data_IF_416967767033
#
_entry.id   IF_416967767033
#
_cell.length_a   1.000
_cell.length_b   1.000
_cell.length_c   1.000
_cell.angle_alpha   90.00
_cell.angle_beta   90.00
_cell.angle_gamma   90.00
#
_symmetry.space_group_name_H-M   'P 1'
#
loop_
_entity.id
_entity.type
_entity.pdbx_description
1 polymer ?
#
# COMPACT_ATOMS: atom_id res chain seq x y z
N UNK A 1 68.53 12.70 23.06
CA UNK A 1 68.73 14.46 23.49
C UNK A 1 67.82 14.91 23.50
N UNK A 2 68.23 16.09 25.03
CA UNK A 2 66.62 17.53 24.94
C UNK A 2 65.43 17.35 24.98
N UNK A 3 64.40 16.81 25.96
CA UNK A 3 64.04 17.82 27.00
C UNK A 3 63.41 19.08 26.66
N UNK A 4 62.42 19.35 26.92
CA UNK A 4 62.28 20.66 27.76
C UNK A 4 60.76 20.73 28.65
N UNK A 5 60.48 20.45 29.41
CA UNK A 5 59.00 21.22 30.16
C UNK A 5 59.12 22.49 31.27
N UNK A 6 58.20 23.37 30.62
CA UNK A 6 57.40 23.58 32.48
C UNK A 6 56.10 23.90 31.98
N UNK A 7 55.10 23.99 32.97
CA UNK A 7 54.95 23.68 34.78
C UNK A 7 54.44 25.03 35.21
N UNK A 8 53.37 24.64 36.24
CA UNK A 8 52.28 25.94 37.24
C UNK A 8 52.20 27.48 36.72
N UNK A 9 51.22 27.82 37.48
CA UNK A 9 50.65 28.44 39.36
C UNK A 9 49.74 28.72 38.86
N UNK A 10 48.59 29.15 39.54
CA UNK A 10 48.13 28.74 41.39
C UNK A 10 46.58 29.03 40.96
N UNK A 11 45.30 28.12 41.89
CA UNK A 11 45.22 29.18 43.39
C UNK A 11 45.08 30.19 43.63
N UNK A 12 43.84 30.00 44.70
CA UNK A 12 43.37 31.19 45.48
C UNK A 12 42.58 32.39 45.06
N UNK A 13 41.30 33.00 46.10
CA UNK A 13 40.48 32.41 46.97
C UNK A 13 39.34 32.95 47.74
N UNK A 14 38.45 32.61 48.35
CA UNK A 14 37.30 33.19 48.82
C UNK A 14 36.33 34.34 48.38
N UNK A 15 35.32 34.55 48.32
CA UNK A 15 34.34 35.73 48.89
C UNK A 15 32.86 35.17 49.94
N UNK A 16 32.65 35.65 51.34
CA UNK A 16 30.95 35.45 51.39
C UNK A 16 30.57 36.61 51.73
N UNK A 17 29.33 36.93 52.06
CA UNK A 17 28.83 38.02 51.92
C UNK A 17 26.67 38.30 51.70
N UNK A 18 26.55 37.75 53.27
CA UNK A 18 25.13 38.40 53.52
C UNK A 18 23.89 39.08 53.07
N UNK A 19 23.77 38.20 52.75
CA UNK A 19 21.58 38.75 53.14
C UNK A 19 20.73 39.42 52.52
N UNK A 20 19.42 39.03 52.41
CA UNK A 20 18.07 39.62 52.18
C UNK A 20 17.93 40.89 50.95
N UNK A 21 16.72 40.09 49.89
CA UNK A 21 15.32 40.87 49.99
C UNK A 21 14.30 39.74 49.57
N UNK A 22 13.86 39.88 50.58
CA UNK A 22 12.05 38.77 49.59
C UNK A 22 11.01 39.71 48.62
N UNK A 23 10.51 38.82 47.77
CA UNK A 23 9.35 39.42 47.13
C UNK A 23 9.85 39.12 45.48
N UNK A 24 9.16 37.65 45.16
CA UNK A 24 8.18 37.57 44.02
C UNK A 24 7.68 36.36 43.69
N UNK A 25 6.56 36.34 43.47
CA UNK A 25 6.07 34.20 42.81
C UNK A 25 5.27 34.68 41.09
N UNK A 26 5.15 33.32 41.09
CA UNK A 26 5.77 31.95 40.79
C UNK A 26 6.73 31.85 39.68
N UNK A 27 8.00 31.75 40.27
CA UNK A 27 8.65 31.34 38.98
C UNK A 27 8.15 30.35 37.85
N UNK A 28 7.99 30.19 36.87
CA UNK A 28 6.74 29.20 35.82
C UNK A 28 7.74 28.02 35.47
N UNK A 29 7.54 27.27 36.12
CA UNK A 29 7.81 25.71 35.36
C UNK A 29 7.90 25.83 33.88
N UNK A 30 8.74 26.68 33.10
CA UNK A 30 8.91 26.53 31.65
C UNK A 30 9.46 25.32 31.63
N UNK A 31 8.77 24.44 31.18
CA UNK A 31 8.78 22.93 30.70
C UNK A 31 9.33 23.54 29.09
N UNK A 32 10.19 23.53 28.86
CA UNK A 32 10.96 23.42 27.76
C UNK A 32 10.69 21.72 27.46
N UNK A 33 9.46 21.71 26.64
CA UNK A 33 9.57 20.29 26.44
C UNK A 33 10.32 20.21 24.95
N UNK A 34 11.66 19.82 25.49
CA UNK A 34 12.59 19.21 24.57
C UNK A 34 12.10 17.92 23.51
N UNK A 35 11.35 18.19 22.61
CA UNK A 35 10.90 17.77 21.25
C UNK A 35 12.36 16.70 21.32
N UNK A 36 12.53 15.39 21.05
CA UNK A 36 13.62 14.89 20.84
C UNK A 36 13.44 14.41 19.63
N UNK A 37 13.18 15.26 18.32
CA UNK A 37 13.53 14.73 16.61
C UNK A 37 14.52 13.89 16.42
N UNK A 38 15.10 13.85 17.36
CA UNK A 38 16.61 12.92 17.20
C UNK A 38 16.82 11.30 17.41
N UNK A 39 15.25 10.97 17.13
CA UNK A 39 15.04 9.06 17.41
C UNK A 39 16.08 8.64 16.80
N UNK A 40 16.58 7.31 16.70
CA UNK A 40 17.78 6.85 16.08
C UNK A 40 17.39 6.72 15.07
N UNK A 41 18.29 6.94 14.31
CA UNK A 41 18.74 6.77 12.56
C UNK A 41 18.81 5.26 12.23
N UNK A 42 18.26 4.37 11.42
CA UNK A 42 17.95 3.38 10.82
C UNK A 42 18.82 3.65 9.29
N UNK A 43 19.96 2.93 9.37
CA UNK A 43 20.47 1.95 8.04
C UNK A 43 20.06 0.96 7.49
N UNK A 44 18.82 1.28 6.81
CA UNK A 44 18.44 -0.18 6.02
C UNK A 44 18.95 -0.17 4.89
N UNK A 45 19.51 -1.14 4.23
CA UNK A 45 20.17 -1.87 3.08
C UNK A 45 18.85 -2.76 2.16
N UNK A 46 18.66 -2.24 0.92
CA UNK A 46 17.57 -3.44 0.04
C UNK A 46 18.30 -3.66 -1.32
N UNK A 47 18.83 -4.43 -0.92
CA UNK A 47 19.68 -5.02 -2.13
C UNK A 47 21.16 -4.03 -2.11
N UNK A 48 21.46 -3.50 -3.06
CA UNK A 48 22.72 -2.35 -3.21
C UNK A 48 22.08 -0.73 -3.21
N UNK A 49 21.03 -0.58 -2.65
CA UNK A 49 20.05 0.65 -2.32
C UNK A 49 20.00 0.97 -0.35
N UNK A 50 20.71 2.05 0.03
CA UNK A 50 20.54 2.45 1.20
C UNK A 50 19.90 3.50 1.16
N UNK A 51 18.95 3.18 2.38
CA UNK A 51 18.21 4.16 2.61
C UNK A 51 18.85 4.98 4.07
N UNK A 52 18.07 6.00 4.90
CA UNK A 52 18.01 6.17 6.55
C UNK A 52 16.60 6.71 6.65
N UNK A 53 16.33 6.20 7.88
CA UNK A 53 15.07 6.09 8.27
C UNK A 53 14.44 6.14 10.05
N UNK A 54 13.73 6.99 10.07
CA UNK A 54 13.98 7.27 11.92
C UNK A 54 13.29 5.38 12.23
N UNK A 55 13.77 5.08 12.99
CA UNK A 55 13.00 3.59 14.17
C UNK A 55 11.79 3.54 14.19
N UNK A 56 11.40 5.08 15.01
CA UNK A 56 9.71 4.99 14.89
C UNK A 56 9.11 4.96 13.47
N UNK A 57 9.43 4.77 12.61
CA UNK A 57 8.89 4.23 11.23
C UNK A 57 8.63 3.22 10.82
N UNK A 58 10.39 3.05 10.96
CA UNK A 58 10.43 1.09 10.67
C UNK A 58 10.25 0.18 11.62
N UNK A 59 10.33 0.78 12.84
CA UNK A 59 9.56 -0.60 13.81
C UNK A 59 8.05 -1.10 14.04
N UNK A 60 7.14 -0.69 12.91
CA UNK A 60 6.01 -0.72 12.58
C UNK A 60 6.00 -1.85 11.61
N UNK A 61 7.00 -2.16 11.16
CA UNK A 61 7.06 -3.95 10.30
C UNK A 61 7.24 -4.30 11.47
N UNK A 62 6.74 -5.61 11.71
CA UNK A 62 7.14 -6.59 13.18
C UNK A 62 8.33 -7.44 12.63
N UNK A 63 8.68 -7.81 11.41
CA UNK A 63 9.85 -8.60 10.32
C UNK A 63 11.18 -7.43 10.88
N UNK A 64 10.87 -6.15 10.29
CA UNK A 64 11.88 -5.40 10.36
C UNK A 64 12.50 -4.84 12.22
N UNK A 65 11.34 -4.98 12.29
CA UNK A 65 11.75 -4.80 13.94
C UNK A 65 12.22 -5.76 14.65
N UNK A 66 12.45 -6.94 14.38
CA UNK A 66 13.27 -8.05 15.02
C UNK A 66 14.74 -8.18 14.39
N UNK A 67 14.75 -7.64 13.24
CA UNK A 67 16.16 -7.19 12.52
C UNK A 67 16.64 -6.27 13.42
N UNK A 68 16.18 -5.41 13.44
CA UNK A 68 16.81 -3.99 14.69
C UNK A 68 17.48 -4.23 15.78
N UNK A 69 16.52 -5.23 16.70
CA UNK A 69 16.25 -6.23 17.93
C UNK A 69 17.84 -6.97 17.84
N UNK A 70 17.79 -7.73 16.76
CA UNK A 70 19.22 -8.64 16.79
C UNK A 70 20.49 -7.85 16.39
N UNK A 71 19.98 -6.95 15.65
CA UNK A 71 21.41 -6.33 15.34
C UNK A 71 22.08 -4.94 16.45
N UNK A 72 20.96 -5.04 17.56
CA UNK A 72 21.08 -4.53 18.55
C UNK A 72 21.77 -4.90 19.77
N UNK A 73 21.64 -6.41 19.92
CA UNK A 73 22.50 -7.37 20.04
C UNK A 73 23.84 -7.59 20.38
N UNK A 74 23.85 -7.52 18.99
CA UNK A 74 25.29 -7.20 18.35
C UNK A 74 25.75 -6.54 17.89
N UNK A 75 25.95 -5.36 18.83
CA UNK A 75 26.04 -3.95 18.55
C UNK A 75 25.58 -3.04 19.50
N UNK A 76 25.14 -3.18 20.75
CA UNK A 76 24.86 -2.47 21.65
C UNK A 76 24.97 -0.84 22.17
N UNK A 77 26.16 -0.44 21.13
CA UNK A 77 26.74 0.84 21.51
C UNK A 77 26.60 1.76 20.27
N UNK A 78 26.43 1.02 19.33
CA UNK A 78 26.41 1.68 18.04
C UNK A 78 24.92 2.81 17.96
N UNK A 79 25.04 3.91 18.14
CA UNK A 79 24.17 5.35 17.91
C UNK A 79 23.51 5.20 16.41
N UNK A 80 24.26 4.39 15.41
CA UNK A 80 23.62 4.18 14.08
C UNK A 80 23.92 2.74 13.90
N UNK A 81 22.42 2.09 13.64
CA UNK A 81 22.40 0.50 13.05
C UNK A 81 22.78 0.26 12.12
N UNK A 82 22.69 -0.73 11.58
CA UNK A 82 22.73 -0.99 10.05
C UNK A 82 22.23 -2.34 9.83
N UNK A 83 20.93 -2.81 9.02
CA UNK A 83 20.11 -3.73 8.74
C UNK A 83 19.72 -3.80 7.13
N UNK A 84 20.14 -4.99 6.57
CA UNK A 84 19.68 -5.74 5.44
C UNK A 84 18.80 -6.34 4.93
N UNK A 85 18.36 -6.57 3.72
CA UNK A 85 17.32 -6.93 3.10
C UNK A 85 17.38 -7.61 1.95
N UNK A 86 17.32 -8.63 1.27
CA UNK A 86 17.59 -8.79 -0.20
C UNK A 86 16.51 -9.48 -0.26
N UNK A 87 15.68 -9.63 -2.02
CA UNK A 87 15.01 -10.19 -2.63
C UNK A 87 14.88 -9.67 -4.33
N UNK A 88 13.76 -9.40 -4.88
CA UNK A 88 13.85 -8.93 -6.45
C UNK A 88 14.37 -7.95 -6.78
N UNK A 89 14.54 -7.48 -7.83
CA UNK A 89 15.01 -6.15 -8.24
C UNK A 89 13.86 -4.98 -8.03
N UNK A 90 12.81 -5.24 -8.05
CA UNK A 90 11.67 -4.17 -7.43
C UNK A 90 11.69 -3.79 -6.25
N UNK A 91 12.23 -4.85 -5.29
CA UNK A 91 12.14 -4.45 -3.69
C UNK A 91 12.58 -3.26 -3.05
N UNK A 92 13.37 -2.68 -3.72
CA UNK A 92 14.29 -1.27 -3.43
C UNK A 92 13.56 -0.21 -3.91
N UNK A 93 12.81 -0.14 -5.13
CA UNK A 93 11.71 0.74 -5.61
C UNK A 93 10.23 0.94 -4.96
N UNK A 94 10.06 -0.44 -4.02
CA UNK A 94 8.86 -0.61 -3.38
C UNK A 94 9.33 0.22 -1.97
N UNK A 95 10.25 -0.45 -1.30
CA UNK A 95 10.56 0.23 0.16
C UNK A 95 10.44 1.82 -0.69
N UNK A 96 10.95 2.24 -1.30
CA UNK A 96 11.10 3.81 -1.72
C UNK A 96 9.71 4.47 -1.93
N UNK A 97 8.81 3.96 -2.32
CA UNK A 97 7.72 4.16 -2.86
C UNK A 97 6.46 4.17 -1.30
N UNK A 98 6.62 2.70 -0.59
CA UNK A 98 6.31 2.80 0.64
C UNK A 98 6.99 3.87 1.67
N UNK A 99 7.63 3.93 1.65
CA UNK A 99 8.53 5.26 2.53
C UNK A 99 7.78 6.67 2.19
N UNK A 100 7.94 6.72 0.50
CA UNK A 100 7.08 8.39 0.39
C UNK A 100 6.13 7.90 1.21
N UNK A 101 4.86 7.06 0.99
CA UNK A 101 3.88 7.19 1.43
C UNK A 101 3.74 7.29 2.63
N UNK A 102 4.91 6.90 3.84
CA UNK A 102 4.73 6.48 5.36
C UNK A 102 5.33 8.22 5.54
N UNK A 103 5.76 9.09 4.64
CA UNK A 103 6.43 10.56 4.93
C UNK A 103 5.36 11.51 4.77
N UNK A 104 4.46 10.99 3.80
CA UNK A 104 3.49 12.07 3.42
C UNK A 104 2.52 12.54 4.52
N UNK A 105 2.65 13.89 4.97
CA UNK A 105 1.58 14.71 5.77
C UNK A 105 0.27 14.54 5.59
N UNK A 106 -0.23 13.98 6.22
CA UNK A 106 -1.93 13.79 6.83
C UNK A 106 -2.85 15.20 6.98
N UNK A 107 -2.15 16.49 6.93
CA UNK A 107 -2.74 17.65 7.00
C UNK A 107 -3.06 18.41 5.70
N UNK A 108 -2.38 17.64 4.59
CA UNK A 108 -3.17 17.93 3.32
C UNK A 108 -4.76 17.27 2.51
N UNK A 109 -5.26 18.25 1.69
CA UNK A 109 -6.54 17.25 0.97
C UNK A 109 -6.06 16.65 0.23
N UNK A 110 -7.23 15.74 0.06
CA UNK A 110 -7.25 13.88 0.18
C UNK A 110 -6.07 13.47 -1.22
N UNK A 111 -4.95 13.18 -0.42
CA UNK A 111 -3.88 12.65 -0.52
C UNK A 111 -4.52 11.07 -1.76
N UNK A 112 -4.07 11.60 -2.95
CA UNK A 112 -4.15 10.58 -4.13
C UNK A 112 -3.23 10.28 -4.08
N UNK A 113 -2.73 8.98 -3.76
CA UNK A 113 -1.86 7.94 -4.27
C UNK A 113 -1.70 7.03 -5.46
N UNK A 114 -1.18 7.17 -6.34
CA UNK A 114 -1.05 6.06 -7.36
C UNK A 114 -1.01 4.99 -7.12
N UNK A 115 -1.75 4.44 -8.18
CA UNK A 115 -2.01 2.22 -8.11
C UNK A 115 -0.46 1.92 -7.63
N UNK A 116 0.54 2.15 -8.38
CA UNK A 116 1.83 1.69 -8.50
C UNK A 116 2.27 2.36 -6.64
N UNK A 117 2.52 3.28 -5.96
CA UNK A 117 2.61 3.36 -4.83
C UNK A 117 1.62 2.77 -3.69
N UNK A 118 0.59 2.59 -4.15
CA UNK A 118 -0.22 1.71 -3.38
C UNK A 118 0.40 0.07 -3.26
N UNK A 119 0.29 -0.70 -4.29
CA UNK A 119 0.92 -2.06 -4.85
C UNK A 119 2.28 -2.10 -3.87
N UNK A 120 3.33 -1.48 -4.11
CA UNK A 120 4.69 -1.12 -3.76
C UNK A 120 4.31 -1.27 -1.88
N UNK A 121 3.63 -0.26 -1.56
CA UNK A 121 3.22 -0.11 0.03
C UNK A 121 2.80 -1.30 0.59
N UNK A 122 1.49 -2.19 -0.14
CA UNK A 122 1.05 -3.27 -0.16
C UNK A 122 1.88 -4.57 0.07
N UNK A 123 2.85 -5.10 -1.35
CA UNK A 123 3.88 -5.60 -1.35
C UNK A 123 4.68 -5.62 0.15
N UNK A 124 5.29 -4.50 0.81
CA UNK A 124 6.14 -4.61 1.65
C UNK A 124 5.46 -4.60 2.97
N UNK A 125 4.54 -3.79 3.12
CA UNK A 125 3.53 -4.20 4.25
C UNK A 125 3.11 -5.80 4.46
N UNK A 126 2.79 -6.41 3.34
CA UNK A 126 2.64 -7.77 3.25
C UNK A 126 3.99 -8.68 3.81
N UNK A 127 5.04 -8.48 2.85
CA UNK A 127 6.35 -9.14 3.08
C UNK A 127 7.32 -8.91 4.94
N UNK A 128 6.48 -7.95 5.39
CA UNK A 128 7.03 -7.38 6.85
C UNK A 128 6.82 -6.78 7.91
N UNK A 129 5.40 -7.85 7.89
CA UNK A 129 4.27 -8.11 8.61
C UNK A 129 3.99 -6.32 9.39
N UNK A 130 3.35 -5.86 8.48
CA UNK A 130 2.62 -4.31 8.84
C UNK A 130 0.87 -4.08 8.40
N UNK A 131 0.37 -5.63 9.23
CA UNK A 131 -0.97 -5.37 8.44
C UNK A 131 -1.73 -4.41 7.81
N UNK A 132 -1.69 -3.46 9.08
CA UNK A 132 -2.74 -2.24 8.81
C UNK A 132 -2.32 -1.28 8.01
N UNK A 133 -0.96 -1.43 7.24
CA UNK A 133 -0.61 -0.74 6.30
C UNK A 133 -1.30 -1.42 4.68
N UNK A 134 -0.62 -2.96 4.91
CA UNK A 134 -1.40 -3.44 3.77
C UNK A 134 -2.97 -3.43 3.73
N UNK A 135 -3.92 -3.00 5.00
CA UNK A 135 -5.25 -3.16 4.48
C UNK A 135 -5.56 -1.64 4.41
N UNK A 136 -4.71 -0.88 4.59
CA UNK A 136 -4.83 0.58 3.99
C UNK A 136 -4.83 0.82 2.87
N UNK A 137 -3.80 0.05 2.65
CA UNK A 137 -3.75 -0.09 1.03
C UNK A 137 -3.98 -0.86 0.04
N UNK A 138 -4.33 -2.02 0.49
CA UNK A 138 -5.84 -2.44 -0.40
C UNK A 138 -7.06 -1.79 -0.35
N UNK A 139 -7.28 -1.07 0.72
CA UNK A 139 -9.02 -0.23 0.64
C UNK A 139 -8.74 0.75 0.22
N UNK A 140 -7.57 1.22 -0.08
CA UNK A 140 -7.18 2.77 -1.03
C UNK A 140 -7.83 2.01 -2.84
N UNK A 141 -6.76 1.18 -3.12
CA UNK A 141 -6.95 0.63 -4.61
C UNK A 141 -8.40 0.23 -4.44
N UNK A 142 -9.21 -0.59 -3.71
CA UNK A 142 -10.38 -1.23 -3.83
C UNK A 142 -11.69 0.74 -4.16
N UNK A 143 -11.46 1.26 -3.35
CA UNK A 143 -11.98 3.26 -3.74
C UNK A 143 -11.00 3.54 -5.21
N UNK A 144 -10.08 3.44 -5.95
CA UNK A 144 -9.38 3.73 -7.07
C UNK A 144 -10.52 3.28 -8.25
N UNK A 145 -10.46 4.27 -9.11
CA UNK A 145 -11.15 3.81 -10.62
C UNK A 145 -10.45 2.89 -11.45
N UNK A 146 -10.14 1.80 -10.88
CA UNK A 146 -9.19 1.14 -11.36
C UNK A 146 -9.85 -0.22 -12.71
N UNK A 147 -9.35 0.30 -13.97
CA UNK A 147 -9.87 -0.93 -15.31
C UNK A 147 -10.12 -2.25 -14.41
N UNK A 148 -10.62 -3.14 -15.36
CA UNK A 148 -10.84 -4.67 -15.16
C UNK A 148 -9.39 -5.14 -15.24
N UNK A 149 -8.47 -4.90 -16.18
CA UNK A 149 -7.19 -5.06 -16.05
C UNK A 149 -6.27 -4.91 -15.50
N UNK A 150 -6.24 -3.48 -14.92
CA UNK A 150 -5.38 -3.06 -14.01
C UNK A 150 -5.69 -3.82 -12.72
N UNK A 151 -6.81 -4.13 -12.53
CA UNK A 151 -7.46 -4.81 -11.25
C UNK A 151 -7.10 -6.79 -10.99
N UNK A 152 -7.05 -6.92 -12.27
CA UNK A 152 -6.21 -8.46 -13.03
C UNK A 152 -4.86 -8.65 -11.94
N UNK A 153 -4.36 -7.35 -12.73
CA UNK A 153 -2.80 -7.40 -12.87
C UNK A 153 -2.17 -6.98 -11.08
N UNK A 154 -3.28 -6.15 -10.26
CA UNK A 154 -2.86 -5.92 -8.98
C UNK A 154 -3.34 -7.25 -8.12
N UNK A 155 -4.75 -7.66 -8.15
CA UNK A 155 -5.07 -8.50 -7.75
C UNK A 155 -4.24 -9.83 -7.58
N UNK A 156 -3.70 -10.28 -9.06
CA UNK A 156 -2.27 -11.10 -8.88
C UNK A 156 -1.69 -10.83 -8.04
N UNK A 157 -0.30 -9.85 -8.13
CA UNK A 157 0.35 -9.14 -7.02
C UNK A 157 0.21 -9.20 -5.47
N UNK A 158 -1.10 -8.59 -5.55
CA UNK A 158 -1.61 -8.75 -3.78
C UNK A 158 -1.90 -10.19 -3.77
N UNK A 159 -2.28 -11.70 -4.42
CA UNK A 159 -2.99 -12.30 -3.64
C UNK A 159 -4.78 -12.24 -3.99
N UNK A 160 -5.23 -11.29 -4.04
CA UNK A 160 -6.81 -10.90 -3.62
C UNK A 160 -7.43 -11.59 -5.22
N UNK A 161 -7.94 -12.54 -5.02
CA UNK A 161 -8.50 -13.97 -5.54
C UNK A 161 -9.89 -13.21 -6.44
N UNK A 162 -10.65 -12.56 -5.23
CA UNK A 162 -11.68 -11.88 -5.50
C UNK A 162 -11.77 -10.90 -6.55
N UNK A 163 -10.83 -10.02 -6.70
CA UNK A 163 -10.40 -9.13 -7.34
C UNK A 163 -9.73 -9.81 -9.04
N UNK A 164 -9.31 -10.42 -9.12
CA UNK A 164 -9.55 -11.39 -9.91
C UNK A 164 -10.48 -12.35 -11.46
N UNK A 165 -11.35 -12.69 -10.09
CA UNK A 165 -12.24 -12.93 -10.54
C UNK A 165 -13.28 -12.39 -10.53
N UNK A 166 -13.37 -11.40 -10.33
CA UNK A 166 -14.25 -9.70 -10.04
C UNK A 166 -14.08 -9.08 -11.63
N UNK A 167 -12.63 -9.72 -12.17
CA UNK A 167 -11.90 -9.03 -13.45
C UNK A 167 -12.35 -9.79 -14.28
N UNK A 168 -12.21 -10.99 -14.19
CA UNK A 168 -12.59 -11.83 -15.40
C UNK A 168 -13.62 -12.26 -15.44
N UNK A 169 -15.25 -11.92 -14.75
CA UNK A 169 -16.35 -11.55 -14.75
C UNK A 169 -16.67 -10.21 -15.43
N UNK A 170 -16.19 -9.23 -15.67
CA UNK A 170 -16.23 -8.02 -16.33
C UNK A 170 -15.91 -8.42 -17.59
N UNK A 171 -14.73 -8.77 -17.46
CA UNK A 171 -14.41 -9.42 -18.93
C UNK A 171 -15.44 -10.10 -19.78
N UNK A 172 -15.81 -11.74 -19.03
CA UNK A 172 -16.67 -11.57 -20.22
C UNK A 172 -17.93 -11.35 -19.87
N UNK A 173 -18.19 -10.45 -19.12
CA UNK A 173 -20.06 -9.79 -19.12
C UNK A 173 -20.17 -8.37 -20.77
N UNK A 174 -18.93 -8.03 -21.04
CA UNK A 174 -18.96 -6.74 -21.43
C UNK A 174 -18.93 -7.43 -23.22
N UNK A 175 -19.75 -6.32 -24.21
CA UNK A 175 -19.90 -6.98 -25.82
C UNK A 175 -18.27 -7.14 -26.21
N UNK A 176 -17.94 -5.40 -26.12
CA UNK A 176 -16.48 -5.67 -27.23
C UNK A 176 -15.63 -6.75 -26.68
N UNK A 177 -14.92 -6.74 -27.64
CA UNK A 177 -14.05 -8.06 -28.08
C UNK A 177 -12.84 -7.96 -26.86
N UNK A 178 -12.08 -9.11 -26.59
CA UNK A 178 -10.81 -9.13 -25.60
C UNK A 178 -9.82 -8.83 -26.66
N UNK A 179 -9.15 -8.04 -26.65
CA UNK A 179 -7.85 -7.74 -27.03
C UNK A 179 -6.75 -8.25 -26.97
N UNK A 180 -5.25 -7.84 -27.94
CA UNK A 180 -4.17 -8.86 -27.74
C UNK A 180 -3.71 -8.50 -26.11
N UNK A 181 -3.73 -7.64 -25.64
CA UNK A 181 -2.98 -7.06 -24.34
C UNK A 181 -3.26 -7.70 -23.27
N UNK A 182 -5.66 -7.80 -23.22
CA UNK A 182 -6.18 -8.31 -22.32
C UNK A 182 -5.94 -9.52 -22.16
N UNK A 183 -5.80 -10.19 -23.20
CA UNK A 183 -5.99 -11.73 -23.71
C UNK A 183 -4.49 -12.29 -22.88
N UNK A 184 -3.36 -11.48 -23.34
CA UNK A 184 -1.48 -11.76 -22.64
C UNK A 184 -1.78 -11.74 -21.05
N UNK A 185 -2.80 -10.45 -20.50
CA UNK A 185 -2.65 -10.24 -18.96
C UNK A 185 -3.84 -11.33 -18.43
N UNK A 186 -4.69 -11.65 -18.90
CA UNK A 186 -5.02 -12.81 -18.50
C UNK A 186 -4.54 -14.25 -18.25
N UNK A 187 -4.00 -14.38 -19.42
CA UNK A 187 -2.95 -15.50 -20.09
C UNK A 187 -4.48 -16.99 -20.25
N UNK A 188 -4.13 -18.02 -20.67
CA UNK A 188 -4.32 -18.95 -21.33
C UNK A 188 -5.50 -19.52 -21.10
N UNK A 189 -5.27 -19.59 -19.54
CA UNK A 189 -6.51 -20.42 -18.24
C UNK A 189 -7.70 -19.80 -18.29
N UNK A 190 -7.52 -18.52 -18.15
CA UNK A 190 -8.02 -17.47 -17.49
C UNK A 190 -9.08 -16.78 -18.85
N UNK A 191 -8.28 -16.62 -20.29
CA UNK A 191 -8.79 -16.39 -21.30
C UNK A 191 -9.51 -17.37 -22.10
N UNK A 192 -9.43 -18.86 -21.30
CA UNK A 192 -10.44 -19.79 -22.13
C UNK A 192 -11.98 -19.49 -21.41
N UNK A 193 -11.84 -19.43 -20.02
CA UNK A 193 -13.04 -19.16 -19.39
C UNK A 193 -13.94 -17.76 -19.68
N UNK A 194 -13.16 -16.77 -19.74
CA UNK A 194 -13.74 -15.60 -20.18
C UNK A 194 -14.12 -15.57 -21.96
N UNK A 195 -13.91 -16.60 -22.53
CA UNK A 195 -14.40 -17.05 -23.69
C UNK A 195 -14.73 -17.69 -24.10
N UNK A 196 -14.77 -18.60 -23.27
CA UNK A 196 -16.48 -19.97 -22.86
C UNK A 196 -17.67 -19.37 -22.06
N UNK A 197 -17.35 -18.60 -21.47
CA UNK A 197 -18.60 -17.71 -21.04
C UNK A 197 -19.23 -17.00 -21.77
N UNK A 198 -18.33 -16.10 -22.51
CA UNK A 198 -18.73 -15.02 -23.67
C UNK A 198 -19.87 -16.09 -24.39
N UNK A 199 -19.11 -17.35 -24.81
CA UNK A 199 -19.93 -17.99 -26.14
C UNK A 199 -20.97 -18.60 -25.85
N UNK A 200 -21.17 -19.30 -24.29
CA UNK A 200 -22.21 -19.76 -23.79
C UNK A 200 -23.15 -18.78 -23.32
N UNK A 201 -23.04 -17.60 -23.13
CA UNK A 201 -24.31 -16.27 -23.28
C UNK A 201 -24.65 -15.75 -24.48
N UNK A 202 -23.74 -16.07 -25.62
CA UNK A 202 -23.92 -15.58 -27.25
C UNK A 202 -25.34 -16.78 -27.76
N UNK A 203 -24.77 -18.12 -27.42
CA UNK A 203 -26.26 -18.98 -27.16
C UNK A 203 -27.22 -18.99 -27.06
N UNK A 204 -27.35 -18.92 -25.20
CA UNK A 204 -28.23 -18.22 -24.95
C UNK A 204 -29.61 -17.12 -25.05
N UNK A 205 -28.41 -16.34 -26.27
CA UNK A 205 -29.20 -14.97 -26.34
C UNK A 205 -30.28 -15.11 -27.72
N UNK A 206 -29.14 -16.52 -28.75
CA UNK A 206 -29.98 -16.86 -29.97
C UNK A 206 -30.97 -18.17 -29.96
N UNK A 207 -31.00 -18.94 -28.91
CA UNK A 207 -31.89 -19.66 -28.35
C UNK A 207 -33.30 -18.54 -27.51
N UNK A 208 -33.06 -17.74 -26.98
CA UNK A 208 -34.08 -16.70 -26.49
C UNK A 208 -34.54 -16.06 -27.28
N UNK A 209 -34.00 -15.56 -28.65
CA UNK A 209 -34.57 -15.03 -29.57
C UNK A 209 -35.15 -15.75 -30.43
N UNK A 210 -34.59 -17.07 -30.83
CA UNK A 210 -35.24 -18.00 -31.63
C UNK A 210 -36.56 -18.24 -30.54
N UNK A 211 -36.53 -18.90 -29.75
CA UNK A 211 -38.10 -19.07 -29.01
C UNK A 211 -39.35 -17.87 -28.83
N UNK A 212 -38.90 -16.60 -28.75
CA UNK A 212 -39.68 -15.29 -29.00
C UNK A 212 -40.53 -14.92 -29.94
N UNK A 213 -39.87 -15.45 -31.54
CA UNK A 213 -40.22 -15.24 -32.85
C UNK A 213 -41.37 -16.66 -32.96
N UNK A 214 -41.42 -17.47 -32.30
CA UNK A 214 -42.27 -18.65 -32.64
C UNK A 214 -43.94 -18.18 -32.38
N UNK A 215 -44.22 -17.47 -31.43
CA UNK A 215 -45.63 -16.67 -30.44
C UNK A 215 -46.17 -16.06 -31.05
N UNK A 216 -46.13 -15.52 -32.62
CA UNK A 216 -46.92 -14.41 -33.10
C UNK A 216 -47.89 -14.89 -34.55
N UNK A 217 -48.41 -16.20 -34.51
CA UNK A 217 -48.46 -16.96 -35.58
C UNK A 217 -49.73 -18.11 -35.07
N UNK A 218 -50.47 -17.59 -34.92
CA UNK A 218 -52.17 -18.32 -33.70
C UNK A 218 -53.30 -16.98 -33.43
N UNK A 219 -53.34 -16.46 -34.24
CA UNK A 219 -55.10 -15.68 -33.63
C UNK A 219 -55.55 -15.05 -35.22
N UNK A 220 -56.87 -15.34 -35.24
CA UNK A 220 -57.47 -14.38 -36.31
C UNK A 220 -57.83 -15.58 -37.38
N UNK A 221 -58.43 -16.92 -37.09
CA UNK A 221 -59.42 -17.47 -38.43
C UNK A 221 -60.27 -18.12 -37.17
N UNK A 222 -61.21 -17.37 -36.59
CA UNK A 222 -62.96 -17.99 -36.47
C UNK A 222 -64.15 -17.47 -37.39
N UNK A 223 -65.13 -18.24 -37.95
CA UNK A 223 -66.08 -18.17 -38.08
C UNK A 223 -66.85 -16.54 -38.14
N UNK A 224 -66.60 -16.29 -39.03
CA UNK A 224 -67.78 -14.77 -39.92
C UNK A 224 -68.99 -15.65 -40.08
N UNK A 225 -69.88 -16.18 -39.65
CA UNK A 225 -71.22 -17.11 -39.28
C UNK A 225 -72.27 -15.77 -40.09
N UNK A 226 -72.33 -15.69 -41.10
CA UNK A 226 -73.27 -15.42 -42.22
C UNK A 226 -74.63 -15.90 -41.92
N UNK A 227 -75.68 -15.54 -40.88
CA UNK A 227 -77.15 -16.11 -40.81
C UNK A 227 -78.04 -15.08 -42.53
N UNK A 228 -78.00 -15.96 -43.40
CA UNK A 228 -79.36 -15.60 -44.00
C UNK A 228 -80.29 -16.21 -43.20
N UNK A 229 -81.87 -15.96 -43.53
CA UNK A 229 -82.73 -16.44 -43.01
C UNK A 229 -84.28 -16.55 -43.45
N UNK A 230 -85.27 -17.16 -43.26
CA UNK A 230 -86.24 -16.44 -43.99
C UNK A 230 -87.28 -16.91 -42.12
#
# INVERSE_FOLDING_TARGET
>A
MSVQTPASTTEDINNEGCLNNANDPPNAQEVTTLHDLTGTIIKLQVNNVGFRIPEPRISKFASLSKLIEDARRTSPRSNTLAIAVHGDNELASDFLNTLELLNTPSFVEPIHFSSKVLVSAARVSAAYDYPALHAFCVKKLEGSSLGSIERLRIGRVLNLKSWEERACRELSERDTMITREEMLALGVDAYFQVASAREKRQREQVDRLSSNSGHCMNSDLEDDKVKFGD
#
